data_IF_726907383221
#
_entry.id   IF_726907383221
#
_cell.length_a   1.000
_cell.length_b   1.000
_cell.length_c   1.000
_cell.angle_alpha   90.00
_cell.angle_beta   90.00
_cell.angle_gamma   90.00
#
_symmetry.space_group_name_H-M   'P 1'
#
loop_
_entity.id
_entity.type
_entity.pdbx_description
1 polymer ?
#
# COMPACT_ATOMS: atom_id res chain seq x y z
N UNK A 1 -2.69 14.24 10.43
CA UNK A 1 -2.12 13.15 11.12
C UNK A 1 -3.15 11.92 10.87
N UNK A 2 -2.52 10.85 10.51
CA UNK A 2 -3.80 9.65 9.98
C UNK A 2 -4.59 8.93 11.09
N UNK A 3 -5.46 8.41 10.83
CA UNK A 3 -6.20 7.59 11.51
C UNK A 3 -5.29 6.44 12.26
N UNK A 4 -4.48 5.70 11.29
CA UNK A 4 -3.44 4.80 11.99
C UNK A 4 -2.46 5.69 13.20
N UNK A 5 -2.12 6.78 13.05
CA UNK A 5 -1.22 7.40 13.89
C UNK A 5 -1.50 8.02 15.19
N UNK A 6 -3.00 8.36 15.20
CA UNK A 6 -3.81 8.64 16.33
C UNK A 6 -4.49 7.35 17.25
N UNK A 7 -5.00 5.82 16.42
CA UNK A 7 -5.15 5.06 16.96
C UNK A 7 -3.45 3.73 17.66
N UNK A 8 -2.96 4.22 17.03
CA UNK A 8 -1.26 3.10 16.91
C UNK A 8 -2.11 1.65 16.02
N UNK A 9 -2.91 1.42 15.56
CA UNK A 9 -3.26 0.66 14.65
C UNK A 9 -2.07 0.05 13.63
N UNK A 10 -1.83 -1.09 13.33
CA UNK A 10 -1.14 -1.55 12.22
C UNK A 10 -1.79 -0.83 10.72
N UNK A 11 -0.98 -0.49 9.95
CA UNK A 11 -1.53 0.15 8.94
C UNK A 11 -0.89 -0.09 7.90
N UNK A 12 -0.97 -0.71 6.16
CA UNK A 12 0.05 -0.98 5.20
C UNK A 12 -0.59 -0.28 3.79
N UNK A 13 0.51 0.55 3.19
CA UNK A 13 -0.04 1.28 1.86
C UNK A 13 0.88 0.28 1.07
N UNK A 14 -0.03 -0.39 -0.33
CA UNK A 14 0.13 -0.95 -1.23
C UNK A 14 -0.18 -0.03 -2.41
N UNK A 15 0.83 -0.63 -3.87
CA UNK A 15 0.37 0.10 -4.95
C UNK A 15 -0.38 -0.21 -5.77
N UNK A 16 -1.64 0.31 -6.21
CA UNK A 16 -2.64 -0.29 -7.36
C UNK A 16 -2.73 -0.14 -8.46
N UNK A 17 -1.60 1.17 -9.10
CA UNK A 17 -1.54 1.30 -10.53
C UNK A 17 -1.12 2.66 -10.46
N UNK A 18 -1.90 3.61 -11.87
CA UNK A 18 -1.41 5.00 -12.02
C UNK A 18 -2.81 5.59 -12.15
N UNK A 19 -2.86 6.93 -12.23
CA UNK A 19 -4.05 7.71 -12.95
C UNK A 19 -4.06 8.40 -14.34
N UNK A 20 -4.95 8.60 -14.78
CA UNK A 20 -4.81 8.83 -16.51
C UNK A 20 -3.97 9.88 -16.51
N UNK A 21 -3.85 10.77 -15.51
CA UNK A 21 -2.46 11.72 -15.71
C UNK A 21 -1.10 11.07 -15.16
N UNK A 22 -1.30 9.92 -14.96
CA UNK A 22 0.26 8.77 -14.84
C UNK A 22 0.64 9.08 -13.52
N UNK A 23 -0.10 9.90 -12.23
CA UNK A 23 0.76 9.69 -10.65
C UNK A 23 -0.15 8.48 -9.99
N UNK A 24 1.30 7.91 -9.60
CA UNK A 24 0.60 6.38 -8.37
C UNK A 24 -0.25 6.79 -7.52
N UNK A 25 -1.11 5.77 -7.32
CA UNK A 25 -2.00 5.49 -6.75
C UNK A 25 -1.77 4.03 -5.36
N UNK A 26 -2.54 4.21 -4.26
CA UNK A 26 -2.16 3.19 -3.57
C UNK A 26 -3.47 3.44 -2.26
N UNK A 27 -3.54 1.76 -2.14
CA UNK A 27 -4.78 1.77 -1.08
C UNK A 27 -4.05 1.64 0.13
N UNK A 28 -4.61 2.05 1.37
CA UNK A 28 -4.44 2.23 2.60
C UNK A 28 -4.96 1.14 3.76
N UNK A 29 -4.54 0.34 4.19
CA UNK A 29 -5.32 -1.12 4.41
C UNK A 29 -5.02 -0.81 6.39
N UNK A 30 -5.87 -0.63 7.21
CA UNK A 30 -6.03 -0.40 8.56
C UNK A 30 -5.93 -2.30 9.20
N UNK A 31 -5.25 -2.77 10.24
CA UNK A 31 -5.57 -3.74 10.64
C UNK A 31 -5.78 -3.99 12.45
N UNK A 32 -6.41 -4.94 13.13
CA UNK A 32 -6.70 -4.78 14.43
C UNK A 32 -5.31 -4.45 15.28
N UNK A 33 -5.09 -4.30 15.96
CA UNK A 33 -3.99 -3.91 16.55
C UNK A 33 -3.20 -5.13 17.06
N UNK A 34 -2.24 -5.18 16.86
CA UNK A 34 -0.73 -6.42 16.57
C UNK A 34 -1.22 -7.36 15.54
N UNK A 35 -1.92 -6.83 14.44
CA UNK A 35 -2.09 -7.77 13.32
C UNK A 35 -1.46 -7.19 12.03
N UNK A 36 0.27 -6.50 12.12
CA UNK A 36 0.47 -6.13 10.92
C UNK A 36 0.44 -7.12 9.81
N UNK A 37 1.48 -8.46 10.37
CA UNK A 37 1.05 -9.63 9.15
C UNK A 37 -0.34 -9.82 8.80
N UNK A 38 -1.11 -9.44 9.14
CA UNK A 38 -2.92 -9.25 8.54
C UNK A 38 -2.88 -8.22 7.17
N UNK A 39 -2.43 -7.18 7.53
CA UNK A 39 -2.52 -5.76 6.46
C UNK A 39 -1.38 -5.73 5.38
N UNK A 40 -0.26 -6.82 5.87
CA UNK A 40 1.08 -6.86 4.53
C UNK A 40 0.30 -7.90 3.60
N UNK A 41 0.10 -9.09 4.19
CA UNK A 41 -0.70 -10.50 3.44
C UNK A 41 -1.74 -9.63 2.50
N UNK A 42 -2.46 -9.14 2.69
CA UNK A 42 -3.54 -8.42 2.24
C UNK A 42 -3.10 -7.60 1.01
N UNK A 43 -1.92 -6.48 1.33
CA UNK A 43 -1.37 -5.96 0.15
C UNK A 43 -0.07 -7.02 -0.74
N UNK A 44 0.00 -8.12 -0.01
CA UNK A 44 0.33 -9.13 -0.60
C UNK A 44 -1.08 -9.82 -1.93
N UNK A 45 -1.56 -10.06 -1.24
CA UNK A 45 -3.24 -10.62 -2.23
C UNK A 45 -3.17 -8.61 -3.18
N UNK A 46 -3.98 -8.44 -2.76
CA UNK A 46 -3.77 -6.81 -3.52
C UNK A 46 -2.66 -6.59 -4.92
N UNK A 47 -1.67 -7.15 -4.50
CA UNK A 47 -0.27 -7.05 -5.63
C UNK A 47 -1.18 -7.95 -6.82
N UNK A 48 -1.51 -9.37 -6.30
CA UNK A 48 -1.93 -10.07 -7.41
C UNK A 48 -3.21 -10.15 -8.21
N UNK A 49 -4.14 -9.25 -7.93
CA UNK A 49 -4.91 -8.44 -8.95
C UNK A 49 -4.72 -7.33 -9.51
N UNK A 50 -3.89 -6.40 -8.93
CA UNK A 50 -3.48 -4.72 -9.37
C UNK A 50 -1.88 -5.45 -10.26
N UNK A 51 -1.45 -3.97 -10.67
CA UNK A 51 -0.44 -3.85 -11.22
C UNK A 51 1.06 -3.83 -10.58
N UNK A 52 0.59 -3.64 -9.09
CA UNK A 52 1.90 -4.21 -8.15
C UNK A 52 2.59 -2.69 -8.24
N UNK A 53 3.83 -2.95 -7.74
CA UNK A 53 5.32 -1.91 -7.96
C UNK A 53 5.34 -1.73 -9.44
N UNK A 54 5.66 -0.76 -9.87
CA UNK A 54 6.20 -0.68 -11.03
C UNK A 54 7.69 0.49 -10.77
N UNK A 55 8.85 0.16 -11.28
CA UNK A 55 10.40 0.91 -11.18
C UNK A 55 9.60 2.04 -11.75
N UNK A 56 10.01 3.23 -10.76
CA UNK A 56 10.01 4.73 -11.69
C UNK A 56 11.15 4.82 -12.65
N UNK A 57 11.13 5.90 -13.56
CA UNK A 57 12.31 6.21 -14.50
C UNK A 57 13.23 7.00 -13.31
N UNK A 58 14.68 6.34 -13.74
CA UNK A 58 15.76 6.52 -13.51
C UNK A 58 16.15 5.81 -11.87
N UNK A 59 15.39 4.86 -11.74
CA UNK A 59 16.07 4.35 -10.32
C UNK A 59 17.44 3.33 -10.32
N UNK A 60 17.22 2.59 -11.89
CA UNK A 60 18.75 1.57 -12.08
C UNK A 60 19.37 2.80 -12.60
N UNK A 61 20.78 2.96 -12.28
CA UNK A 61 21.93 3.92 -12.84
C UNK A 61 22.98 2.59 -13.75
#
# INVERSE_FOLDING_TARGET
>A
MTYSSITGLPCTVAPVGFTDTGLPVGIQTLGPYLEDDTTIHFAELLEKVTRGYTEPPGYRI
#
